data_IF_087707746242
#
_entry.id   IF_087707746242
#
_cell.length_a   1.000
_cell.length_b   1.000
_cell.length_c   1.000
_cell.angle_alpha   90.00
_cell.angle_beta   90.00
_cell.angle_gamma   90.00
#
_symmetry.space_group_name_H-M   'P 1'
#
loop_
_entity.id
_entity.type
_entity.pdbx_description
1 polymer ?
#
# COMPACT_ATOMS: atom_id res chain seq x y z
N UNK A 1 -21.45 -4.33 -0.23
CA UNK A 1 -22.08 -3.41 0.48
C UNK A 1 -20.52 -3.16 1.33
N UNK A 2 -19.83 -3.77 1.45
CA UNK A 2 -18.17 -3.53 2.48
C UNK A 2 -17.14 -3.06 1.63
N UNK A 3 -17.31 -3.52 -0.25
CA UNK A 3 -16.28 -2.86 -0.65
C UNK A 3 -16.42 -1.71 -1.13
N UNK A 4 -18.08 -1.01 -1.09
CA UNK A 4 -18.00 0.52 -1.12
C UNK A 4 -18.07 1.27 0.42
N UNK A 5 -18.20 0.74 1.13
CA UNK A 5 -17.60 1.13 2.64
C UNK A 5 -16.22 1.29 2.90
N UNK A 6 -15.31 0.15 2.02
CA UNK A 6 -13.97 0.26 1.65
C UNK A 6 -13.44 1.04 1.59
N UNK A 7 -13.92 1.76 0.16
CA UNK A 7 -13.63 2.31 -1.10
C UNK A 7 -14.03 3.91 -0.10
N UNK A 8 -14.77 4.40 0.34
CA UNK A 8 -15.43 5.20 0.99
C UNK A 8 -14.07 5.45 2.25
N UNK A 9 -14.01 4.97 3.43
CA UNK A 9 -12.94 5.09 4.47
C UNK A 9 -11.32 4.63 3.44
N UNK A 10 -11.22 4.19 3.09
CA UNK A 10 -9.97 4.67 1.92
C UNK A 10 -9.79 6.29 1.15
N UNK A 11 -10.38 6.46 0.64
CA UNK A 11 -11.16 7.76 0.43
C UNK A 11 -10.62 9.20 1.55
N UNK A 12 -11.41 8.63 2.66
CA UNK A 12 -11.10 9.14 3.43
C UNK A 12 -9.83 9.54 4.67
N UNK A 13 -9.13 8.14 4.80
CA UNK A 13 -8.08 7.96 5.27
C UNK A 13 -6.99 9.00 4.36
N UNK A 14 -7.30 8.51 3.13
CA UNK A 14 -5.98 9.00 2.05
C UNK A 14 -5.91 10.36 2.08
N UNK A 15 -7.43 11.10 1.79
CA UNK A 15 -7.14 12.59 1.29
C UNK A 15 -6.98 13.14 3.12
N UNK A 16 -7.98 13.55 3.71
CA UNK A 16 -7.89 14.38 5.46
C UNK A 16 -7.07 13.20 6.11
N UNK A 17 -7.25 12.62 6.01
CA UNK A 17 -5.99 11.62 7.33
C UNK A 17 -4.75 11.57 6.73
N UNK A 18 -4.50 11.48 5.74
CA UNK A 18 -2.91 11.61 5.26
C UNK A 18 -2.46 12.42 5.10
N UNK A 19 -2.75 13.07 3.52
CA UNK A 19 -2.40 13.81 2.72
C UNK A 19 -2.86 15.13 3.36
N UNK A 20 -3.23 15.65 3.56
CA UNK A 20 -3.86 17.02 4.06
C UNK A 20 -3.03 16.97 5.57
N UNK A 21 -2.64 16.88 6.58
CA UNK A 21 -1.76 16.49 7.73
C UNK A 21 -0.26 16.70 7.57
N UNK A 22 0.11 15.81 6.32
CA UNK A 22 1.25 15.65 6.08
C UNK A 22 1.80 16.62 5.19
N UNK A 23 0.95 17.32 4.57
CA UNK A 23 1.07 18.41 3.62
C UNK A 23 1.31 19.89 4.63
N UNK A 24 0.68 19.54 5.21
CA UNK A 24 0.52 20.67 6.65
C UNK A 24 1.35 21.10 7.32
N UNK A 25 2.26 19.66 8.17
CA UNK A 25 3.01 19.49 8.63
C UNK A 25 4.36 19.33 8.55
N UNK A 26 4.93 18.88 7.54
CA UNK A 26 5.87 18.09 7.14
C UNK A 26 6.95 19.02 6.14
N UNK A 27 8.02 19.10 5.82
CA UNK A 27 8.84 19.12 4.79
C UNK A 27 8.90 18.49 4.12
N UNK A 28 9.27 18.86 2.73
CA UNK A 28 9.32 18.08 1.42
C UNK A 28 10.02 17.02 1.77
N UNK A 29 11.27 16.90 2.34
CA UNK A 29 12.01 15.80 2.54
C UNK A 29 11.37 14.70 3.44
N UNK A 30 10.94 15.42 4.53
CA UNK A 30 10.10 14.70 5.41
C UNK A 30 8.48 13.85 5.01
N UNK A 31 8.28 14.39 3.94
CA UNK A 31 6.75 13.65 3.29
C UNK A 31 7.49 12.94 2.34
N UNK A 32 8.55 12.67 1.76
CA UNK A 32 9.06 11.54 1.15
C UNK A 32 9.44 10.68 1.52
N UNK A 33 9.93 10.55 2.83
CA UNK A 33 10.33 9.34 3.83
C UNK A 33 8.88 9.19 4.59
N UNK A 34 8.08 9.98 4.91
CA UNK A 34 6.70 9.67 5.74
C UNK A 34 6.26 8.71 4.34
N UNK A 35 5.75 8.61 3.10
CA UNK A 35 5.30 8.15 2.27
C UNK A 35 5.70 6.69 1.87
N UNK A 36 7.37 6.78 1.62
CA UNK A 36 8.27 5.64 1.76
C UNK A 36 7.61 5.08 2.63
N UNK A 37 8.03 5.27 4.03
CA UNK A 37 7.76 4.58 5.26
C UNK A 37 6.08 3.66 5.41
N UNK A 38 5.16 4.41 5.06
CA UNK A 38 3.78 4.31 5.27
C UNK A 38 3.87 2.97 4.12
N UNK A 39 4.29 2.71 3.46
CA UNK A 39 4.24 1.50 2.59
C UNK A 39 4.86 -0.04 3.03
N UNK A 40 5.75 0.46 4.24
CA UNK A 40 6.24 -0.78 4.69
C UNK A 40 5.23 -1.62 5.73
N UNK A 41 4.24 -0.86 6.73
CA UNK A 41 3.68 -1.54 7.77
C UNK A 41 1.93 -1.66 6.30
N UNK A 42 2.05 -1.15 5.67
CA UNK A 42 0.89 -1.70 4.78
C UNK A 42 0.88 -3.19 4.43
N UNK A 43 1.99 -3.28 3.57
CA UNK A 43 2.49 -4.66 3.50
C UNK A 43 2.53 -5.64 4.90
N UNK A 44 2.95 -4.86 5.96
CA UNK A 44 2.96 -5.59 7.34
C UNK A 44 1.76 -6.52 7.46
N UNK A 45 0.31 -5.84 7.06
CA UNK A 45 -0.70 -6.42 7.47
C UNK A 45 -1.17 -7.44 7.12
N UNK A 46 -0.63 -7.85 5.91
CA UNK A 46 -1.08 -9.59 5.09
C UNK A 46 -0.26 -10.27 6.19
N UNK A 47 0.74 -9.86 6.59
CA UNK A 47 1.32 -11.52 7.38
C UNK A 47 0.86 -11.09 9.15
N UNK A 48 -0.13 -10.02 9.44
CA UNK A 48 -0.72 -9.62 10.40
C UNK A 48 -2.59 -10.93 10.23
N UNK A 49 -2.53 -10.78 9.18
CA UNK A 49 -3.79 -11.21 8.44
C UNK A 49 -3.16 -13.10 8.59
N UNK A 50 -2.33 -13.45 8.05
CA UNK A 50 -1.98 -14.76 7.56
C UNK A 50 -1.84 -15.26 8.91
N UNK A 51 -1.35 -14.29 10.70
CA UNK A 51 -1.77 -15.51 11.66
C UNK A 51 -3.07 -15.55 11.96
N UNK A 52 -3.85 -14.04 12.06
CA UNK A 52 -5.15 -13.79 12.47
C UNK A 52 -6.73 -15.12 12.21
N UNK A 53 -6.71 -15.18 10.71
CA UNK A 53 -7.34 -16.47 9.60
C UNK A 53 -6.49 -17.44 10.08
N UNK A 54 -5.18 -17.95 10.59
CA UNK A 54 -4.52 -19.09 10.79
C UNK A 54 -3.65 -19.59 9.26
N UNK A 55 -3.67 -18.56 8.37
CA UNK A 55 -3.21 -18.99 7.08
C UNK A 55 -1.64 -19.51 6.51
N UNK A 56 -1.10 -19.80 7.59
CA UNK A 56 0.14 -20.30 7.63
C UNK A 56 0.84 -20.09 6.65
N UNK A 57 0.20 -21.46 5.25
CA UNK A 57 0.67 -21.86 4.56
C UNK A 57 1.24 -20.47 3.32
N UNK A 58 0.52 -19.28 3.52
CA UNK A 58 0.34 -17.96 2.67
C UNK A 58 1.52 -17.23 3.11
N UNK A 59 1.99 -17.62 4.47
CA UNK A 59 2.93 -16.52 4.89
C UNK A 59 4.42 -16.59 4.32
N UNK A 60 4.60 -17.08 3.42
CA UNK A 60 5.95 -17.05 2.71
C UNK A 60 5.29 -16.13 1.32
N UNK A 61 4.68 -16.15 0.78
CA UNK A 61 4.33 -15.18 -0.12
C UNK A 61 3.94 -14.13 0.64
N UNK A 62 3.37 -13.94 1.91
CA UNK A 62 3.09 -12.08 2.60
C UNK A 62 4.78 -11.63 3.07
N UNK A 63 5.54 -12.50 3.36
CA UNK A 63 6.41 -12.41 3.62
C UNK A 63 7.81 -11.72 1.94
N UNK A 64 7.51 -12.30 1.19
CA UNK A 64 8.23 -12.02 -0.05
C UNK A 64 7.42 -10.71 -0.77
N UNK A 65 6.23 -10.57 -0.19
CA UNK A 65 5.37 -8.91 -0.62
C UNK A 65 5.73 -8.00 0.10
N UNK A 66 5.86 -8.47 1.49
CA UNK A 66 6.68 -7.50 2.57
C UNK A 66 7.80 -6.74 2.32
N UNK A 67 9.06 -7.90 1.65
CA UNK A 67 10.29 -7.67 1.56
C UNK A 67 10.25 -7.04 0.32
N UNK A 68 9.54 -7.26 -0.94
CA UNK A 68 9.63 -6.20 -2.39
C UNK A 68 8.94 -4.81 -1.85
N UNK A 69 8.00 -4.44 -1.04
CA UNK A 69 7.48 -3.55 -0.91
C UNK A 69 8.38 -2.26 0.08
N UNK A 70 9.33 -2.99 0.96
CA UNK A 70 10.41 -3.22 1.69
C UNK A 70 11.30 -1.94 0.97
N UNK A 71 12.04 -2.77 -0.32
CA UNK A 71 13.02 -2.99 -1.05
C UNK A 71 12.76 -1.41 -2.01
N UNK A 72 11.08 -1.95 -2.22
CA UNK A 72 10.92 -0.33 -3.29
C UNK A 72 10.73 0.99 -2.55
N UNK A 73 10.03 1.16 -1.13
CA UNK A 73 10.37 2.22 -0.43
C UNK A 73 12.04 2.67 -0.46
N UNK A 74 12.51 1.67 -0.08
CA UNK A 74 13.87 2.12 0.28
C UNK A 74 14.40 2.61 -1.02
N UNK A 75 14.32 2.09 -2.22
CA UNK A 75 14.78 2.73 -3.22
C UNK A 75 14.41 3.89 -3.60
N UNK A 76 12.71 4.41 -3.37
CA UNK A 76 12.20 5.68 -3.80
C UNK A 76 13.18 6.82 -2.86
N UNK A 77 13.88 6.03 -1.62
CA UNK A 77 14.41 7.38 -0.69
C UNK A 77 15.55 7.64 -1.70
N UNK A 78 16.44 6.76 -2.35
CA UNK A 78 17.77 6.86 -2.50
C UNK A 78 18.30 6.91 -4.11
N UNK A 79 17.24 6.91 -4.98
CA UNK A 79 16.86 6.58 -6.29
C UNK A 79 16.31 8.28 -6.92
N UNK A 80 15.19 7.45 -6.88
CA UNK A 80 14.22 8.35 -7.67
C UNK A 80 12.80 8.55 -6.73
N UNK A 81 12.03 9.30 -6.73
CA UNK A 81 10.62 9.40 -6.79
C UNK A 81 9.37 8.57 -7.24
N UNK A 82 9.86 8.30 -8.33
CA UNK A 82 8.80 7.48 -8.87
C UNK A 82 8.79 6.23 -9.02
N UNK A 83 9.66 5.59 -8.59
CA UNK A 83 9.70 4.42 -8.19
C UNK A 83 8.83 4.22 -6.55
N UNK A 84 7.96 5.21 -5.90
CA UNK A 84 7.41 5.13 -4.96
C UNK A 84 5.91 4.63 -5.60
N UNK A 85 5.82 6.19 -6.71
CA UNK A 85 3.97 5.58 -7.64
C UNK A 85 4.00 4.03 -7.78
N UNK A 86 5.18 4.01 -8.48
CA UNK A 86 4.74 2.47 -8.71
C UNK A 86 4.95 1.26 -7.75
N UNK A 87 5.44 1.77 -6.66
CA UNK A 87 5.11 0.89 -5.48
C UNK A 87 3.79 0.46 -4.86
N UNK A 88 3.04 1.96 -4.79
CA UNK A 88 1.76 1.94 -4.65
C UNK A 88 0.80 1.30 -5.75
N UNK A 89 1.32 1.50 -6.75
CA UNK A 89 -0.08 1.18 -7.57
C UNK A 89 -0.01 -0.53 -7.98
N UNK A 90 1.56 -0.71 -7.65
CA UNK A 90 2.30 -2.64 -7.25
C UNK A 90 1.42 -3.32 -6.23
N UNK A 91 1.22 -2.34 -5.25
CA UNK A 91 0.28 -2.62 -4.02
C UNK A 91 -0.97 -2.56 -4.06
N UNK A 92 -1.57 -1.95 -4.85
CA UNK A 92 -2.78 -1.74 -5.12
C UNK A 92 -3.24 -2.60 -6.03
N UNK A 93 -2.55 -3.24 -6.91
CA UNK A 93 -2.68 -4.80 -7.61
C UNK A 93 -2.44 -6.09 -6.54
N UNK A 94 -2.04 -5.93 -5.77
CA UNK A 94 -1.83 -6.69 -4.73
C UNK A 94 -2.56 -7.03 -4.04
N UNK A 95 -3.81 -6.03 -3.45
CA UNK A 95 -4.75 -6.33 -2.90
C UNK A 95 -5.70 -6.81 -3.80
N UNK A 96 -6.07 -6.19 -5.06
CA UNK A 96 -7.10 -6.57 -5.71
C UNK A 96 -6.52 -8.03 -5.94
N UNK A 97 -5.34 -8.99 -6.36
CA UNK A 97 -5.07 -10.42 -6.28
C UNK A 97 -5.43 -10.96 -5.37
N UNK A 98 -5.84 -10.67 -3.96
CA UNK A 98 -6.07 -11.21 -2.99
C UNK A 98 -7.22 -11.61 -3.11
N UNK A 99 -8.15 -10.40 -2.73
CA UNK A 99 -9.69 -10.58 -3.17
C UNK A 99 -10.44 -11.34 -4.20
N UNK A 100 -9.77 -11.39 -5.49
CA UNK A 100 -10.19 -12.25 -6.58
C UNK A 100 -9.16 -13.43 -6.83
N UNK A 101 -8.17 -13.72 -6.02
CA UNK A 101 -7.26 -14.91 -6.07
C UNK A 101 -8.59 -15.84 -5.41
N UNK A 102 -8.44 -15.34 -4.20
CA UNK A 102 -9.37 -16.34 -2.75
C UNK A 102 -10.43 -16.39 -3.40
N UNK A 103 -11.20 -15.38 -4.10
CA UNK A 103 -12.56 -15.79 -4.13
C UNK A 103 -13.23 -17.00 -5.69
N UNK A 104 -11.74 -16.72 -6.77
CA UNK A 104 -12.21 -17.33 -7.74
C UNK A 104 -10.98 -18.63 -8.19
N UNK A 105 -10.10 -18.87 -7.35
CA UNK A 105 -9.51 -20.17 -8.24
C UNK A 105 -8.46 -21.02 -7.00
N UNK A 106 -9.00 -21.06 -5.81
CA UNK A 106 -8.32 -22.59 -5.19
C UNK A 106 -6.91 -22.65 -5.63
N UNK A 107 -6.31 -21.41 -5.46
CA UNK A 107 -4.73 -21.53 -6.50
C UNK A 107 -3.48 -21.98 -6.09
N UNK A 108 -2.65 -22.23 -7.09
CA UNK A 108 -1.25 -22.76 -6.96
C UNK A 108 -0.57 -21.60 -5.73
N UNK A 109 -0.21 -20.56 -5.52
CA UNK A 109 -0.23 -19.74 -4.70
C UNK A 109 -1.06 -19.67 -3.31
N UNK A 110 -0.72 -19.65 -2.14
CA UNK A 110 -1.74 -19.40 -1.13
C UNK A 110 -1.43 -18.45 -0.68
N UNK A 111 -2.60 -17.46 -0.71
CA UNK A 111 -2.74 -16.35 -0.42
C UNK A 111 -3.80 -16.20 0.92
N UNK A 112 -3.22 -14.97 1.76
CA UNK A 112 -4.31 -15.04 2.92
C UNK A 112 -5.46 -14.43 2.87
N UNK A 113 -6.40 -14.76 3.29
CA UNK A 113 -7.98 -14.05 3.93
C UNK A 113 -7.48 -12.63 4.12
N UNK A 114 -8.13 -11.55 3.82
CA UNK A 114 -8.35 -10.97 4.10
C UNK A 114 -9.68 -10.01 4.78
N UNK A 115 -10.02 -9.07 5.94
CA UNK A 115 -11.29 -8.50 6.15
C UNK A 115 -12.55 -8.03 4.66
N UNK A 116 -13.29 -8.36 5.02
CA UNK A 116 -14.31 -7.67 3.44
C UNK A 116 -14.44 -6.41 3.93
N UNK A 117 -13.97 -6.19 2.51
CA UNK A 117 -13.84 -4.45 1.82
C UNK A 117 -12.58 -4.05 2.14
N UNK A 118 -11.21 -5.04 2.71
CA UNK A 118 -10.22 -4.33 2.69
C UNK A 118 -9.43 -3.89 1.54
N UNK A 119 -9.44 -4.92 0.85
CA UNK A 119 -8.50 -4.47 -1.01
C UNK A 119 -9.34 -3.54 -1.01
N UNK A 120 -10.28 -3.32 -1.01
CA UNK A 120 -11.18 -1.91 -1.64
C UNK A 120 -11.18 -0.62 -0.99
N UNK A 121 -10.62 -0.99 0.21
CA UNK A 121 -10.16 0.50 0.95
C UNK A 121 -8.67 0.52 0.37
N UNK A 122 -7.85 -0.21 0.93
CA UNK A 122 -6.24 -0.48 0.53
C UNK A 122 -6.02 0.28 -1.63
N UNK A 123 -7.35 -0.50 -2.58
CA UNK A 123 -7.49 -0.08 -3.71
C UNK A 123 -7.35 1.25 -3.97
N UNK A 124 -8.42 2.13 -3.01
CA UNK A 124 -8.62 3.36 -2.82
C UNK A 124 -7.52 4.50 -2.44
N UNK A 125 -6.87 3.84 -1.46
CA UNK A 125 -5.68 4.46 -0.70
C UNK A 125 -4.90 4.57 -1.57
N UNK A 126 -4.09 3.17 -1.74
CA UNK A 126 -3.05 3.58 -2.50
C UNK A 126 -2.98 3.90 -3.70
N UNK A 127 -3.94 4.48 -4.96
CA UNK A 127 -3.98 4.90 -5.77
C UNK A 127 -4.04 6.74 -5.75
N UNK A 128 -4.86 7.09 -4.40
CA UNK A 128 -4.78 7.89 -4.57
C UNK A 128 -3.21 8.09 -3.82
N UNK A 129 -2.82 8.06 -2.90
CA UNK A 129 -1.54 8.01 -2.63
C UNK A 129 -0.47 8.00 -3.85
N UNK A 130 -0.62 7.11 -4.85
CA UNK A 130 0.24 7.15 -6.03
C UNK A 130 0.29 7.87 -6.54
N UNK A 131 -1.28 9.09 -6.94
CA UNK A 131 -1.66 9.92 -7.73
C UNK A 131 -0.64 11.41 -7.55
N UNK A 132 -0.71 11.20 -5.75
CA UNK A 132 -0.59 12.66 -4.61
C UNK A 132 0.98 12.64 -4.98
N UNK A 133 1.54 11.18 -4.89
CA UNK A 133 3.29 11.25 -4.91
C UNK A 133 3.68 11.77 -6.87
N UNK A 134 2.93 10.87 -7.35
CA UNK A 134 3.14 11.32 -8.96
C UNK A 134 3.18 12.81 -8.83
N UNK A 135 2.34 13.85 -8.51
CA UNK A 135 2.42 14.99 -8.52
C UNK A 135 3.39 15.66 -7.61
N UNK A 136 3.68 14.77 -6.87
CA UNK A 136 5.36 15.68 -5.78
C UNK A 136 6.35 15.55 -6.00
N UNK A 137 6.21 13.91 -6.85
CA UNK A 137 7.65 13.58 -7.17
C UNK A 137 9.01 14.75 -7.47
N UNK A 138 8.77 15.11 -8.29
CA UNK A 138 9.92 16.75 -8.82
C UNK A 138 10.47 17.28 -7.75
N UNK A 139 9.22 18.02 -7.03
CA UNK A 139 9.42 18.72 -5.69
C UNK A 139 10.37 17.68 -4.87
N UNK A 140 10.21 16.75 -4.49
CA UNK A 140 10.91 15.88 -3.71
C UNK A 140 12.26 15.77 -3.84
N UNK A 141 12.73 15.40 -5.48
CA UNK A 141 13.72 14.95 -5.91
C UNK A 141 14.50 16.48 -6.04
N UNK A 142 13.87 17.15 -6.16
CA UNK A 142 14.59 18.77 -6.20
C UNK A 142 14.77 19.29 -4.93
N UNK A 143 14.43 18.83 -3.48
CA UNK A 143 14.44 19.38 -2.23
C UNK A 143 15.74 18.35 -1.84
N UNK A 144 15.93 16.80 -2.17
CA UNK A 144 16.88 15.74 -1.20
C UNK A 144 17.97 16.19 -2.55
#
# INVERSE_FOLDING_TARGET
>A
MANIIGLIIGIIIAIPGTIMPVRKFLSLRAEKIFFSLTLIPIALFYIGFSYYYGDLSALHAEIVGLIIFTVLALLAQFMASWILVVAYVAHAAWDVLHEVYVASIGGVIPWTEVPAGYAAFCLAYDLIIAAYVYKRMRLWDEAG
#
